data_IF_136160466370
#
_entry.id   IF_136160466370
#
_cell.length_a   1.000
_cell.length_b   1.000
_cell.length_c   1.000
_cell.angle_alpha   90.00
_cell.angle_beta   90.00
_cell.angle_gamma   90.00
#
_symmetry.space_group_name_H-M   'P 1'
#
loop_
_entity.id
_entity.type
_entity.pdbx_description
1 polymer ?
#
# COMPACT_ATOMS: atom_id res chain seq x y z
N UNK A 1 -7.13 28.34 -2.18
CA UNK A 1 -7.28 27.33 -1.27
C UNK A 1 -6.57 26.62 -2.23
N UNK A 2 -5.70 25.30 -2.09
CA UNK A 2 -4.74 24.59 -2.79
C UNK A 2 -5.95 23.50 -3.37
N UNK A 3 -5.46 23.08 -4.51
CA UNK A 3 -6.32 21.88 -5.19
C UNK A 3 -6.31 20.79 -4.38
N UNK A 4 -7.83 20.40 -3.84
CA UNK A 4 -7.94 18.89 -3.48
C UNK A 4 -7.43 17.49 -4.35
N UNK A 5 -6.24 16.82 -3.96
CA UNK A 5 -6.08 15.87 -4.88
C UNK A 5 -7.01 14.35 -4.69
N UNK A 6 -7.96 13.95 -5.91
CA UNK A 6 -7.90 12.76 -6.25
C UNK A 6 -7.26 11.81 -5.44
N UNK A 7 -7.64 10.24 -4.79
CA UNK A 7 -7.30 9.08 -4.42
C UNK A 7 -5.62 9.37 -5.06
N UNK A 8 -4.71 9.31 -4.51
CA UNK A 8 -3.28 8.83 -5.08
C UNK A 8 -2.54 7.75 -5.59
N UNK A 9 -3.77 7.22 -6.69
CA UNK A 9 -3.42 6.52 -7.25
C UNK A 9 -2.00 5.71 -7.84
N UNK A 10 -1.45 6.40 -8.32
CA UNK A 10 0.10 6.70 -9.03
C UNK A 10 1.12 6.41 -7.71
N UNK A 11 1.12 6.35 -7.11
CA UNK A 11 1.77 6.60 -5.50
C UNK A 11 1.54 5.29 -5.23
N UNK A 12 0.20 5.12 -4.70
CA UNK A 12 0.18 3.70 -4.04
C UNK A 12 -0.08 2.58 -5.30
N UNK A 13 0.33 2.87 -6.30
CA UNK A 13 0.79 1.51 -7.40
C UNK A 13 2.09 1.85 -7.43
N UNK A 14 3.03 2.26 -7.06
CA UNK A 14 4.57 2.22 -6.81
C UNK A 14 4.89 2.23 -5.65
N UNK A 15 3.85 2.15 -4.72
CA UNK A 15 4.42 1.68 -3.25
C UNK A 15 4.26 0.14 -3.30
N UNK A 16 2.90 -0.14 -3.67
CA UNK A 16 2.46 -1.45 -3.79
C UNK A 16 3.25 -2.22 -4.74
N UNK A 17 3.86 -2.04 -5.68
CA UNK A 17 4.87 -2.68 -6.52
C UNK A 17 6.41 -2.84 -5.58
N UNK A 18 6.64 -1.91 -4.37
CA UNK A 18 8.64 -2.22 -4.11
C UNK A 18 8.09 -2.96 -2.55
N UNK A 19 6.60 -3.06 -2.02
CA UNK A 19 6.23 -4.19 -1.16
C UNK A 19 6.53 -5.32 -1.71
N UNK A 20 5.62 -5.58 -2.53
CA UNK A 20 5.75 -7.25 -3.55
C UNK A 20 7.52 -7.39 -3.58
N UNK A 21 8.33 -6.94 -4.12
CA UNK A 21 9.88 -7.07 -4.08
C UNK A 21 10.24 -6.97 -2.75
N UNK A 22 10.06 -6.28 -1.86
CA UNK A 22 10.01 -7.07 -0.53
C UNK A 22 9.43 -7.79 0.22
N UNK A 23 8.77 -9.30 -0.61
CA UNK A 23 7.97 -9.85 -0.53
C UNK A 23 6.93 -9.97 0.33
N UNK A 24 6.41 -8.59 0.15
CA UNK A 24 4.68 -8.65 1.25
C UNK A 24 3.84 -8.35 -0.36
N UNK A 25 2.80 -9.07 -0.03
CA UNK A 25 1.77 -9.16 -1.12
C UNK A 25 0.45 -8.30 -0.18
N UNK A 26 0.00 -7.12 -0.52
CA UNK A 26 -1.33 -6.87 -0.09
C UNK A 26 -2.42 -7.43 -0.21
N UNK A 27 -3.24 -7.57 0.67
CA UNK A 27 -4.03 -8.33 0.44
C UNK A 27 -5.59 -6.90 0.52
N UNK A 28 -5.38 -5.81 1.67
CA UNK A 28 -6.64 -4.44 1.93
C UNK A 28 -5.50 -3.85 1.78
N UNK A 29 -5.95 -2.25 1.41
CA UNK A 29 -5.08 -1.22 1.91
C UNK A 29 -6.30 -0.17 2.54
N UNK A 30 -6.23 0.25 3.19
CA UNK A 30 -7.27 1.21 4.07
C UNK A 30 -6.95 2.64 4.30
N UNK A 31 -6.94 3.42 3.52
CA UNK A 31 -6.47 4.79 3.44
C UNK A 31 -7.36 5.43 4.68
N UNK A 32 -6.80 5.97 5.68
CA UNK A 32 -6.97 7.01 6.57
C UNK A 32 -6.56 8.07 6.83
N UNK A 33 -6.55 9.21 7.89
CA UNK A 33 -6.09 10.52 8.01
C UNK A 33 -6.98 11.73 7.15
N UNK A 34 -5.66 12.83 6.42
CA UNK A 34 -6.25 13.97 5.78
C UNK A 34 -6.48 13.38 4.61
N UNK A 35 -6.41 12.23 3.92
CA UNK A 35 -6.67 11.81 2.61
C UNK A 35 -7.90 11.43 2.45
N UNK A 36 -8.11 10.45 3.52
CA UNK A 36 -9.77 10.05 3.91
C UNK A 36 -10.84 11.03 4.33
N UNK A 37 -10.27 12.35 5.04
CA UNK A 37 -11.34 13.12 5.59
C UNK A 37 -12.00 13.88 4.31
N UNK A 38 -10.95 14.11 3.23
CA UNK A 38 -11.23 14.87 2.23
C UNK A 38 -10.32 16.44 2.44
N UNK A 39 -9.04 16.16 3.63
CA UNK A 39 -8.52 17.73 4.05
C UNK A 39 -7.18 17.66 3.50
N UNK A 40 -6.26 16.63 3.11
CA UNK A 40 -5.14 16.96 2.53
C UNK A 40 -4.70 18.33 1.92
N UNK A 41 -3.87 18.26 2.17
CA UNK A 41 -2.85 19.45 1.59
C UNK A 41 -1.46 19.12 0.65
N UNK A 42 -1.05 19.49 -0.21
CA UNK A 42 -0.05 19.15 -1.04
C UNK A 42 0.97 18.69 -0.45
N UNK A 43 1.79 18.69 0.54
CA UNK A 43 2.76 17.99 1.04
C UNK A 43 2.22 16.86 2.09
N UNK A 44 0.63 16.64 2.41
CA UNK A 44 0.28 15.99 3.33
C UNK A 44 0.66 14.40 3.25
N UNK A 45 1.39 13.72 4.31
CA UNK A 45 1.69 12.36 3.67
C UNK A 45 0.16 11.35 3.46
N UNK A 46 0.52 10.16 2.65
CA UNK A 46 -1.06 9.11 2.83
C UNK A 46 -0.39 8.50 4.10
N UNK A 47 -1.64 8.84 4.51
CA UNK A 47 -1.88 7.42 6.18
C UNK A 47 -2.31 6.19 5.56
N UNK A 48 -1.75 5.01 5.62
CA UNK A 48 -2.08 3.83 5.06
C UNK A 48 -2.25 2.58 5.52
N UNK A 49 -3.19 2.03 6.24
CA UNK A 49 -2.90 0.35 6.83
C UNK A 49 -2.74 -0.44 5.38
N UNK A 50 -2.39 -1.09 5.89
CA UNK A 50 -1.50 -2.37 4.61
C UNK A 50 -1.98 -3.87 5.13
N UNK A 51 -2.76 -4.59 4.89
CA UNK A 51 -3.48 -5.76 5.36
C UNK A 51 -2.71 -6.93 4.43
N UNK A 52 -1.97 -7.95 5.10
CA UNK A 52 -1.15 -8.82 4.42
C UNK A 52 -0.63 -10.20 5.25
N UNK A 53 -0.81 -10.71 5.11
CA UNK A 53 -0.96 -12.10 5.54
C UNK A 53 1.05 -12.12 5.48
N UNK A 54 1.73 -12.32 4.54
CA UNK A 54 3.29 -11.68 4.63
C UNK A 54 3.53 -11.19 6.31
N UNK A 55 2.98 -9.82 6.98
CA UNK A 55 3.01 -9.57 8.09
C UNK A 55 3.26 -10.53 9.48
N UNK A 56 2.39 -11.47 9.24
CA UNK A 56 2.61 -12.64 10.27
C UNK A 56 4.24 -13.25 11.20
N UNK A 57 5.03 -13.35 9.69
CA UNK A 57 6.29 -13.57 10.03
C UNK A 57 7.14 -12.38 10.75
N UNK A 58 6.97 -11.08 10.75
CA UNK A 58 7.36 -9.96 10.63
C UNK A 58 6.71 -9.16 12.22
N UNK A 59 7.70 -9.00 13.27
CA UNK A 59 7.44 -7.96 14.10
C UNK A 59 7.64 -6.96 14.05
N UNK A 60 7.02 -5.90 14.65
CA UNK A 60 6.69 -4.31 14.50
C UNK A 60 7.23 -3.41 13.72
N UNK A 61 8.74 -3.20 14.67
CA UNK A 61 9.70 -2.61 14.04
C UNK A 61 9.99 -2.82 12.59
N UNK A 62 10.02 -4.19 12.30
CA UNK A 62 10.35 -5.28 10.79
C UNK A 62 9.00 -4.39 9.66
N UNK A 63 8.21 -4.39 9.86
CA UNK A 63 6.65 -4.13 9.62
C UNK A 63 6.91 -2.82 8.83
N UNK A 64 7.20 -1.77 10.20
CA UNK A 64 7.49 -0.37 9.81
C UNK A 64 8.58 -0.29 9.10
N UNK A 65 10.15 -0.65 8.77
CA UNK A 65 11.05 -0.61 8.54
C UNK A 65 10.76 -0.96 7.01
N UNK A 66 10.21 -2.37 6.90
CA UNK A 66 9.75 -2.57 5.54
C UNK A 66 9.10 -1.88 4.77
N UNK A 67 8.15 -0.97 5.11
CA UNK A 67 7.05 0.01 4.40
C UNK A 67 7.51 1.06 4.68
N UNK A 68 8.57 1.67 5.19
CA UNK A 68 9.43 2.39 5.59
C UNK A 68 10.25 2.89 4.03
N UNK A 69 10.96 1.38 4.08
CA UNK A 69 11.96 1.38 2.78
C UNK A 69 11.24 1.05 1.44
N UNK A 70 10.00 0.74 1.19
CA UNK A 70 9.45 0.78 0.37
C UNK A 70 8.86 1.88 0.14
N UNK A 71 8.11 2.48 0.89
CA UNK A 71 8.08 3.91 0.12
C UNK A 71 9.59 4.75 -0.31
N UNK A 72 10.60 5.03 0.68
CA UNK A 72 11.41 5.39 0.10
C UNK A 72 11.75 5.18 -1.49
N UNK A 73 11.54 3.49 -1.44
CA UNK A 73 12.25 3.01 -3.05
C UNK A 73 11.28 3.72 -3.97
N UNK A 74 9.54 4.02 -3.39
CA UNK A 74 8.56 4.24 -4.62
C UNK A 74 8.81 5.90 -4.44
N UNK A 75 9.99 6.75 -3.55
CA UNK A 75 9.70 7.78 -3.98
C UNK A 75 8.08 8.78 -3.57
N UNK A 76 7.97 7.97 -2.62
CA UNK A 76 6.44 8.42 -2.11
C UNK A 76 6.53 8.81 -0.89
N UNK A 77 5.56 10.23 -0.36
CA UNK A 77 5.06 10.28 1.23
C UNK A 77 4.39 9.29 1.41
N UNK A 78 4.40 8.31 2.06
CA UNK A 78 3.18 7.07 2.58
C UNK A 78 3.62 6.72 4.28
N UNK A 79 2.89 7.39 4.81
CA UNK A 79 3.02 6.73 6.39
C UNK A 79 2.35 5.16 6.15
N UNK A 80 2.72 4.49 6.78
CA UNK A 80 1.55 3.28 6.51
C UNK A 80 2.20 2.21 8.05
N UNK A 81 0.88 1.78 8.57
CA UNK A 81 0.80 0.35 9.45
C UNK A 81 0.58 -1.06 8.93
N UNK A 82 1.42 -1.49 8.99
CA UNK A 82 0.92 -3.09 8.56
C UNK A 82 0.56 -4.16 9.53
N UNK A 83 -0.62 -4.98 9.06
CA UNK A 83 -1.25 -6.03 9.86
C UNK A 83 -1.48 -7.17 8.95
N UNK A 84 -1.96 -8.29 9.56
CA UNK A 84 -2.44 -9.48 9.57
C UNK A 84 -3.76 -9.25 9.10
N UNK A 85 -4.36 -10.14 8.14
CA UNK A 85 -5.62 -10.22 8.00
C UNK A 85 -6.69 -10.71 10.06
N UNK A 86 -5.79 -11.77 10.42
CA UNK A 86 -6.74 -11.70 11.73
C UNK A 86 -6.60 -10.48 12.20
N UNK A 87 -5.35 -9.65 12.69
CA UNK A 87 -5.15 -8.48 13.37
C UNK A 87 -6.43 -7.47 13.11
N UNK A 88 -6.00 -7.28 12.12
CA UNK A 88 -7.61 -6.68 11.13
C UNK A 88 -8.89 -6.52 11.36
N UNK A 89 -9.03 -7.92 11.31
CA UNK A 89 -10.52 -8.56 12.12
C UNK A 89 -11.16 -8.21 12.76
N UNK A 90 -9.85 -8.43 13.82
CA UNK A 90 -10.00 -8.77 15.41
C UNK A 90 -8.85 -7.61 16.17
N UNK A 91 -9.24 -6.50 16.00
CA UNK A 91 -8.04 -5.38 16.74
C UNK A 91 -8.04 -5.34 18.64
N UNK A 92 -6.91 -5.44 19.29
CA UNK A 92 -7.38 -4.94 20.23
C UNK A 92 -7.81 -3.70 20.53
N UNK A 93 -9.04 -3.50 21.39
CA UNK A 93 -9.62 -2.66 21.69
C UNK A 93 -8.73 -0.69 22.74
N UNK A 94 -7.29 -1.41 22.45
CA UNK A 94 -6.68 -0.56 22.59
C UNK A 94 -5.52 0.21 21.59
N UNK A 95 -5.34 -0.72 20.72
CA UNK A 95 -4.44 -0.47 19.74
C UNK A 95 -4.55 0.35 18.73
N UNK A 96 -3.27 0.95 17.85
CA UNK A 96 -3.45 2.05 16.51
C UNK A 96 -4.54 1.55 15.76
N UNK A 97 -4.50 0.67 15.45
CA UNK A 97 -5.63 -0.36 14.56
C UNK A 97 -7.00 0.04 15.06
N UNK A 98 -7.93 -0.30 16.24
CA UNK A 98 -8.45 -0.02 16.73
C UNK A 98 -8.97 1.59 16.28
N UNK A 99 -8.04 2.26 16.93
CA UNK A 99 -7.96 3.56 17.06
C UNK A 99 -8.34 4.11 15.25
N UNK A 100 -7.69 3.41 14.65
CA UNK A 100 -7.75 4.04 12.97
C UNK A 100 -9.17 3.15 12.59
N UNK A 101 -9.56 2.35 13.22
CA UNK A 101 -11.28 2.04 12.40
C UNK A 101 -12.40 2.40 13.10
N UNK A 102 -12.28 3.50 13.99
CA UNK A 102 -13.12 3.74 14.83
C UNK A 102 -13.28 5.44 14.05
N UNK A 103 -12.11 5.88 13.64
CA UNK A 103 -12.64 7.16 12.37
C UNK A 103 -12.90 6.52 10.85
N UNK A 104 -12.92 7.87 10.06
CA UNK A 104 -13.53 8.00 8.80
C UNK A 104 -12.11 7.06 7.65
N UNK A 105 -12.29 6.05 7.24
CA UNK A 105 -11.84 5.38 6.44
C UNK A 105 -12.19 5.10 4.90
N UNK A 106 -11.09 5.02 4.17
CA UNK A 106 -11.88 4.63 2.71
C UNK A 106 -10.99 3.36 2.33
N UNK A 107 -11.65 2.57 1.79
CA UNK A 107 -10.96 1.00 1.31
C UNK A 107 -10.73 1.23 -0.06
N UNK A 108 -9.17 1.15 -0.34
CA UNK A 108 -8.38 1.04 -1.24
C UNK A 108 -8.80 0.21 -2.61
N UNK A 109 -9.13 -0.30 -3.26
CA UNK A 109 -8.65 -1.67 -4.25
C UNK A 109 -7.04 -1.29 -4.65
N UNK A 110 -6.29 -2.67 -4.11
CA UNK A 110 -4.57 -3.25 -4.34
C UNK A 110 -4.48 -3.00 -5.42
N UNK A 111 -4.07 -2.22 -6.25
CA UNK A 111 -3.51 -1.72 -7.60
C UNK A 111 -2.95 -3.22 -8.04
N UNK A 112 -2.88 -3.61 -9.09
CA UNK A 112 -2.69 -5.03 -9.61
C UNK A 112 -1.52 -4.93 -10.10
N UNK A 113 -0.68 -5.61 -9.95
CA UNK A 113 0.81 -6.13 -10.62
C UNK A 113 0.82 -5.75 -12.16
N UNK A 114 1.47 -5.01 -12.84
CA UNK A 114 1.72 -4.57 -14.53
C UNK A 114 2.18 -6.26 -14.37
N UNK A 115 1.31 -6.81 -15.71
CA UNK A 115 1.60 -7.99 -16.22
C UNK A 115 2.60 -7.52 -17.42
N UNK A 116 4.19 -7.90 -16.89
CA UNK A 116 4.84 -8.14 -18.30
C UNK A 116 4.67 -8.96 -19.37
N UNK A 117 3.96 -8.30 -20.24
CA UNK A 117 4.54 -9.00 -21.64
C UNK A 117 5.41 -9.71 -21.78
N UNK A 118 5.40 -10.89 -21.55
CA UNK A 118 6.06 -11.44 -22.10
C UNK A 118 6.88 -11.30 -23.57
N UNK A 119 7.98 -11.28 -23.35
CA UNK A 119 8.93 -11.25 -24.74
C UNK A 119 8.16 -12.38 -25.51
N UNK A 120 7.03 -11.98 -26.19
CA UNK A 120 6.91 -12.85 -27.63
C UNK A 120 7.97 -12.63 -28.70
N UNK A 121 8.88 -13.42 -28.50
CA UNK A 121 10.13 -13.91 -29.71
C UNK A 121 9.43 -14.43 -30.96
N UNK A 122 8.97 -13.71 -31.69
CA UNK A 122 8.28 -14.15 -32.83
C UNK A 122 9.78 -14.17 -33.78
N UNK A 123 9.95 -15.40 -33.86
CA UNK A 123 10.66 -16.00 -34.75
C UNK A 123 9.69 -16.59 -36.33
N UNK A 124 10.37 -15.35 -36.82
CA UNK A 124 9.67 -15.10 -38.32
C UNK A 124 11.16 -15.94 -38.97
N UNK A 125 10.87 -16.73 -39.39
CA UNK A 125 11.25 -16.98 -41.05
C UNK A 125 12.92 -17.63 -41.24
N UNK A 126 13.00 -18.73 -41.76
CA UNK A 126 13.56 -19.24 -43.19
C UNK A 126 12.44 -20.49 -43.46
N UNK A 127 12.26 -20.33 -45.07
CA UNK A 127 12.25 -20.21 -45.94
C UNK A 127 13.43 -21.86 -46.49
N UNK A 128 12.53 -22.43 -46.61
CA UNK A 128 12.89 -23.59 -48.15
C UNK A 128 11.82 -24.43 -48.38
#
# INVERSE_FOLDING_TARGET
>A
MAPQRSTPRAELTAFCEQLRRARIRPERLLLFGSWARGEQREESDIDLIVVSRDFARLGDLRRLETLGIAAGRAGVSVEAHGYTPEEFAAPEPTSFLAMVLSQKTVDIPVPRARRTAGKALRRRRAAA
#
